data_IF_494177514657
#
_entry.id   IF_494177514657
#
_cell.length_a   1.000
_cell.length_b   1.000
_cell.length_c   1.000
_cell.angle_alpha   90.00
_cell.angle_beta   90.00
_cell.angle_gamma   90.00
#
_symmetry.space_group_name_H-M   'P 1'
#
loop_
_entity.id
_entity.type
_entity.pdbx_description
1 polymer ?
#
# COMPACT_ATOMS: atom_id res chain seq x y z
N UNK A 1 -6.75 0.64 -12.89
CA UNK A 1 -5.84 0.58 -13.28
C UNK A 1 -4.40 0.27 -12.74
N UNK A 2 -4.45 -0.92 -12.77
CA UNK A 2 -3.92 -1.79 -12.14
C UNK A 2 -2.73 -2.15 -12.75
N UNK A 3 -1.36 -1.90 -11.94
CA UNK A 3 0.05 -2.39 -13.22
C UNK A 3 0.82 -1.19 -13.65
N UNK A 4 0.63 0.40 -13.08
CA UNK A 4 1.40 1.18 -13.15
C UNK A 4 2.17 1.89 -12.67
N UNK A 5 3.08 2.06 -12.51
CA UNK A 5 4.03 2.98 -11.23
C UNK A 5 3.33 4.79 -11.60
N UNK A 6 3.43 5.06 -10.10
CA UNK A 6 2.54 6.66 -10.06
C UNK A 6 3.49 7.20 -8.98
N UNK A 7 4.06 8.60 -9.92
CA UNK A 7 4.70 9.19 -8.54
C UNK A 7 3.93 9.58 -7.55
N UNK A 8 4.83 9.21 -6.54
CA UNK A 8 4.10 9.70 -4.97
C UNK A 8 4.32 11.26 -4.45
N UNK A 9 3.06 12.04 -4.17
CA UNK A 9 3.51 13.17 -3.93
C UNK A 9 4.46 13.05 -2.88
N UNK A 10 4.91 14.69 -2.34
CA UNK A 10 5.90 14.22 -1.53
C UNK A 10 5.66 14.13 0.26
N UNK A 11 4.64 15.30 0.89
CA UNK A 11 3.70 14.87 1.97
C UNK A 11 3.52 13.37 2.27
N UNK A 12 2.23 13.16 1.63
CA UNK A 12 2.80 10.80 1.93
C UNK A 12 3.75 10.05 1.52
N UNK A 13 4.78 10.22 0.41
CA UNK A 13 6.11 9.64 0.62
C UNK A 13 6.93 10.10 1.83
N UNK A 14 6.90 11.61 2.73
CA UNK A 14 7.20 11.44 3.89
C UNK A 14 6.75 10.94 4.79
N UNK A 15 5.29 11.26 5.44
CA UNK A 15 4.43 10.14 6.31
C UNK A 15 4.92 9.14 6.38
N UNK A 16 5.30 8.09 5.11
CA UNK A 16 5.35 6.67 4.66
C UNK A 16 6.35 6.25 5.75
N UNK A 17 7.54 7.06 4.98
CA UNK A 17 8.90 6.80 5.23
C UNK A 17 8.79 7.11 6.68
N UNK A 18 7.88 8.17 7.66
CA UNK A 18 8.60 8.11 9.05
C UNK A 18 7.46 7.40 9.90
N UNK A 19 6.53 6.94 9.44
CA UNK A 19 5.90 5.72 10.21
C UNK A 19 6.77 5.07 10.28
N UNK A 20 7.24 4.28 9.65
CA UNK A 20 7.99 2.65 9.75
C UNK A 20 9.32 2.82 10.02
N UNK A 21 9.72 4.24 10.26
CA UNK A 21 11.32 3.98 10.97
C UNK A 21 10.96 4.20 12.66
N UNK A 22 11.56 3.12 13.45
CA UNK A 22 12.86 1.65 13.41
C UNK A 22 11.65 0.96 13.36
N UNK A 23 10.38 0.58 13.18
CA UNK A 23 9.15 -0.54 13.65
C UNK A 23 9.04 -1.21 12.09
N UNK A 24 9.47 -2.36 12.23
CA UNK A 24 9.19 -3.80 11.13
C UNK A 24 7.83 -3.91 11.44
N UNK A 25 6.50 -3.09 11.81
CA UNK A 25 5.26 -3.50 12.27
C UNK A 25 4.26 -2.86 11.54
N UNK A 26 3.21 -3.40 11.50
CA UNK A 26 2.00 -2.89 10.99
C UNK A 26 1.93 -1.52 11.76
N UNK A 27 1.60 -0.17 10.76
CA UNK A 27 1.30 0.96 11.46
C UNK A 27 0.24 1.53 10.95
N UNK A 28 -0.65 2.24 11.87
CA UNK A 28 -1.65 3.10 11.21
C UNK A 28 -1.54 4.79 11.00
N UNK A 29 -2.03 4.84 9.63
CA UNK A 29 -1.21 6.41 9.04
C UNK A 29 -2.28 7.35 8.86
N UNK A 30 -2.03 8.25 9.36
CA UNK A 30 -3.42 9.43 8.88
C UNK A 30 -3.64 9.63 7.56
N UNK A 31 -4.78 9.91 7.53
CA UNK A 31 -5.58 9.74 6.11
C UNK A 31 -4.77 10.71 5.03
N UNK A 32 -3.91 11.92 5.35
CA UNK A 32 -3.10 12.60 4.89
C UNK A 32 -2.45 11.98 4.36
N UNK A 33 -1.58 10.71 4.26
CA UNK A 33 -0.66 9.86 3.98
C UNK A 33 -1.14 9.39 2.45
N UNK A 34 -2.81 9.86 2.05
CA UNK A 34 -2.58 9.67 0.85
C UNK A 34 -2.21 9.70 -0.43
N UNK A 35 -1.74 9.35 -1.46
CA UNK A 35 -1.17 9.67 -2.64
C UNK A 35 -2.59 9.54 -3.64
N UNK A 36 -3.78 10.09 -3.16
CA UNK A 36 -4.95 10.16 -3.64
C UNK A 36 -5.92 10.94 -3.14
N UNK A 37 -6.67 11.34 -3.47
CA UNK A 37 -8.03 12.34 -3.05
C UNK A 37 -9.18 11.82 -3.13
N UNK A 38 -9.69 11.50 -1.70
CA UNK A 38 -11.21 11.00 -1.49
C UNK A 38 -11.46 9.64 -2.17
N UNK A 39 -11.30 8.58 -0.56
CA UNK A 39 -11.93 7.21 -0.65
C UNK A 39 -12.97 7.47 0.59
N UNK A 40 -14.19 7.48 0.03
CA UNK A 40 -15.14 7.61 1.12
C UNK A 40 -15.64 5.80 1.91
N UNK A 41 -15.82 6.54 2.58
CA UNK A 41 -15.93 5.24 4.11
C UNK A 41 -14.70 4.74 4.54
N UNK A 42 -13.35 5.66 4.48
CA UNK A 42 -12.10 4.96 4.71
C UNK A 42 -12.23 5.36 6.52
N UNK A 43 -11.94 3.78 7.11
CA UNK A 43 -12.21 3.08 8.21
C UNK A 43 -10.37 3.68 8.76
N UNK A 44 -9.45 3.35 8.07
CA UNK A 44 -8.03 3.51 8.39
C UNK A 44 -7.13 2.96 7.43
N UNK A 45 -5.99 3.43 7.42
CA UNK A 45 -4.33 3.37 6.20
C UNK A 45 -3.70 2.59 7.33
N UNK A 46 -2.96 1.62 7.06
CA UNK A 46 -2.13 0.68 7.07
C UNK A 46 -0.80 0.62 6.84
N UNK A 47 0.31 0.81 7.00
CA UNK A 47 1.64 1.14 6.55
C UNK A 47 2.45 -0.22 7.02
N UNK A 48 3.03 -1.07 6.14
CA UNK A 48 3.98 -1.88 6.69
C UNK A 48 5.45 -1.86 5.49
N UNK A 49 6.40 -1.72 6.16
CA UNK A 49 8.23 -1.62 5.76
C UNK A 49 8.78 -3.12 5.80
N UNK A 50 9.43 -3.33 4.82
CA UNK A 50 9.95 -4.48 4.20
C UNK A 50 11.40 -4.13 5.65
N UNK A 51 11.23 -5.42 6.04
CA UNK A 51 13.18 -4.88 6.57
C UNK A 51 14.23 -5.02 5.31
N UNK A 52 13.87 -5.68 4.53
CA UNK A 52 14.70 -6.09 3.49
C UNK A 52 14.53 -5.69 2.02
N UNK A 53 14.29 -3.92 1.76
CA UNK A 53 13.93 -3.53 0.41
C UNK A 53 14.37 -4.45 -0.97
N UNK A 54 13.67 -4.58 -2.01
CA UNK A 54 13.92 -5.29 -3.11
C UNK A 54 13.29 -4.93 -4.02
N UNK A 55 14.49 -5.24 -5.28
CA UNK A 55 14.01 -4.67 -6.70
C UNK A 55 13.12 -5.73 -7.39
N UNK A 56 11.46 -5.46 -7.85
CA UNK A 56 11.16 -5.91 -8.84
C UNK A 56 11.77 -5.94 -10.41
N UNK A 57 12.13 -4.71 -10.76
CA UNK A 57 12.58 -4.48 -11.85
C UNK A 57 14.01 -3.85 -11.64
N UNK A 58 14.23 -3.64 -13.28
CA UNK A 58 16.05 -2.82 -13.11
C UNK A 58 15.11 -1.87 -12.34
N UNK A 59 14.76 -1.07 -12.48
CA UNK A 59 14.13 0.35 -12.63
C UNK A 59 13.28 0.67 -10.89
N UNK A 60 12.75 -0.47 -10.37
CA UNK A 60 12.10 -0.09 -8.78
C UNK A 60 12.47 -0.78 -7.73
N UNK A 61 12.90 -0.01 -6.48
CA UNK A 61 13.22 -0.41 -5.17
C UNK A 61 12.23 -0.46 -4.69
N UNK A 62 11.35 -1.83 -4.42
CA UNK A 62 10.39 -1.40 -3.09
C UNK A 62 10.69 -1.31 -1.78
N UNK A 63 9.70 -0.81 -0.65
CA UNK A 63 9.98 -0.37 0.28
C UNK A 63 9.01 -1.15 1.49
N UNK A 64 7.70 -1.00 0.24
CA UNK A 64 6.90 -2.06 1.60
C UNK A 64 5.01 -1.96 0.86
N UNK A 65 4.04 -1.66 1.77
CA UNK A 65 3.13 -1.65 1.56
C UNK A 65 2.43 -0.88 2.15
N UNK A 66 1.16 -0.26 1.81
CA UNK A 66 0.40 0.35 2.48
C UNK A 66 -0.97 -0.10 1.72
N UNK A 67 -2.18 -0.04 3.12
CA UNK A 67 -3.44 -1.02 2.69
C UNK A 67 -4.68 0.84 3.46
N UNK A 68 -5.38 0.47 2.31
CA UNK A 68 -6.59 1.38 2.77
C UNK A 68 -8.15 0.45 2.68
N UNK A 69 -8.52 0.70 3.97
CA UNK A 69 -9.21 -0.21 4.63
C UNK A 69 -10.51 0.93 4.57
N UNK A 70 -12.03 0.34 3.97
CA UNK A 70 -12.83 1.07 3.75
C UNK A 70 -13.90 0.25 4.05
N UNK A 71 -15.50 0.79 4.81
CA UNK A 71 -16.75 0.48 5.00
C UNK A 71 -17.46 0.83 3.28
N UNK A 72 -18.13 0.03 2.60
CA UNK A 72 -19.47 0.50 1.89
C UNK A 72 -20.44 -0.92 2.32
N UNK A 73 -21.33 -0.39 2.96
CA UNK A 73 -22.83 -1.39 3.62
C UNK A 73 -22.16 -2.00 4.35
N UNK A 74 -22.23 -3.27 4.57
CA UNK A 74 -21.85 -4.09 5.93
C UNK A 74 -20.44 -4.71 5.23
N UNK A 75 -19.77 -4.35 4.27
CA UNK A 75 -18.81 -5.24 4.03
C UNK A 75 -17.25 -4.09 3.89
N UNK A 76 -16.50 -4.39 4.66
CA UNK A 76 -14.87 -4.10 4.70
C UNK A 76 -14.25 -4.63 3.70
N UNK A 77 -13.89 -3.68 2.69
CA UNK A 77 -13.12 -3.58 1.38
C UNK A 77 -11.31 -2.95 1.61
N UNK A 78 -10.68 -4.08 1.52
CA UNK A 78 -8.93 -3.47 1.62
C UNK A 78 -8.27 -3.03 1.01
N UNK A 79 -8.01 -2.50 -0.18
CA UNK A 79 -6.97 -2.09 -1.04
C UNK A 79 -5.59 -1.94 -0.80
N UNK A 80 -5.02 -3.19 -1.12
CA UNK A 80 -3.53 -3.15 -0.95
C UNK A 80 -2.52 -2.08 -2.01
N UNK A 81 -1.36 -1.54 -1.66
CA UNK A 81 -0.94 -0.61 -2.67
C UNK A 81 0.46 -0.91 -2.09
N UNK A 82 1.58 -1.42 -3.01
CA UNK A 82 3.02 -1.19 -3.25
C UNK A 82 3.76 0.17 -3.16
N UNK A 83 4.76 0.40 -2.70
CA UNK A 83 5.40 1.80 -2.86
C UNK A 83 7.15 1.68 -2.53
N UNK A 84 7.52 2.14 -3.62
CA UNK A 84 9.28 2.11 -3.20
C UNK A 84 9.96 3.55 -3.85
N UNK A 85 11.20 3.47 -4.44
CA UNK A 85 11.94 4.44 -5.04
C UNK A 85 12.82 4.01 -6.54
N UNK A 86 11.96 4.84 -7.01
CA UNK A 86 12.90 4.78 -8.65
C UNK A 86 13.90 5.22 -9.25
N UNK A 87 15.24 4.97 -9.74
CA UNK A 87 16.26 5.07 -9.98
C UNK A 87 16.50 6.59 -10.14
N UNK A 88 15.56 7.43 -10.77
CA UNK A 88 15.56 8.76 -10.91
C UNK A 88 15.44 9.71 -9.31
N UNK A 89 15.08 8.92 -7.87
CA UNK A 89 14.66 9.17 -6.80
C UNK A 89 13.71 9.70 -6.51
N UNK A 90 12.83 9.96 -7.18
CA UNK A 90 11.66 9.51 -6.72
C UNK A 90 10.58 8.58 -5.78
N UNK A 91 9.74 8.91 -4.96
CA UNK A 91 9.18 7.66 -4.48
C UNK A 91 7.81 7.35 -5.41
N UNK A 92 7.41 6.41 -5.66
CA UNK A 92 6.03 5.76 -6.62
C UNK A 92 5.84 4.73 -5.49
N UNK A 93 4.60 4.73 -6.38
CA UNK A 93 3.49 3.28 -5.56
C UNK A 93 2.87 2.90 -7.36
N UNK A 94 2.06 1.64 -6.40
CA UNK A 94 1.37 0.80 -7.30
C UNK A 94 0.21 -0.17 -6.83
N UNK A 95 -1.17 -0.13 -7.58
CA UNK A 95 -2.22 -0.44 -6.86
C UNK A 95 -3.20 0.61 -7.72
N UNK A 96 -4.94 0.38 -6.82
CA UNK A 96 -4.87 -0.89 -5.73
C UNK A 96 -4.72 -2.17 -6.19
N UNK A 97 -4.08 -3.00 -5.82
CA UNK A 97 -4.45 -4.68 -5.46
C UNK A 97 -5.45 -4.95 -4.97
N UNK A 98 -6.42 -6.09 -5.42
CA UNK A 98 -7.75 -6.30 -4.69
C UNK A 98 -7.94 -8.18 -5.05
N UNK A 99 -6.86 -8.40 -5.38
CA UNK A 99 -6.69 -10.07 -5.47
C UNK A 99 -5.95 -11.17 -4.56
N UNK A 100 -6.94 -10.55 -3.05
CA UNK A 100 -6.15 -11.47 -2.08
C UNK A 100 -7.42 -11.98 -1.32
N UNK A 101 -7.74 -12.62 -0.65
CA UNK A 101 -9.21 -13.38 0.05
C UNK A 101 -9.52 -12.71 1.08
N UNK A 102 -8.56 -11.85 1.64
CA UNK A 102 -9.04 -10.57 2.90
C UNK A 102 -9.75 -9.27 1.92
N UNK A 103 -9.66 -8.79 0.93
CA UNK A 103 -9.95 -8.03 0.27
C UNK A 103 -11.62 -7.74 0.39
N UNK A 104 -12.59 -8.40 0.47
CA UNK A 104 -13.59 -8.67 1.21
C UNK A 104 -13.81 -9.13 2.59
N UNK A 105 -14.66 -7.79 3.58
CA UNK A 105 -14.52 -9.65 4.72
C UNK A 105 -15.88 -8.26 5.49
N UNK A 106 -16.86 -9.06 6.26
CA UNK A 106 -18.25 -9.00 6.99
C UNK A 106 -17.62 -7.50 7.70
N UNK A 107 -18.02 -6.73 8.02
CA UNK A 107 -18.01 -5.26 8.57
C UNK A 107 -18.12 -5.66 10.18
N UNK A 108 -18.66 -6.95 9.96
CA UNK A 108 -19.23 -7.65 11.57
C UNK A 108 -18.40 -8.57 12.37
N UNK A 109 -17.24 -9.33 11.79
CA UNK A 109 -15.82 -9.91 11.48
C UNK A 109 -14.57 -8.75 12.11
N UNK A 110 -14.39 -9.49 13.07
CA UNK A 110 -12.68 -9.04 12.59
C UNK A 110 -11.61 -9.26 11.98
N UNK A 111 -10.71 -9.05 11.48
CA UNK A 111 -10.03 -9.57 10.56
C UNK A 111 -8.58 -8.84 11.50
N UNK A 112 -7.41 -10.05 11.41
CA UNK A 112 -6.41 -10.00 11.22
C UNK A 112 -5.66 -9.02 10.22
N UNK A 113 -4.94 -7.62 10.83
CA UNK A 113 -4.61 -6.76 9.91
C UNK A 113 -3.10 -7.75 9.25
N UNK A 114 -2.68 -8.46 9.41
CA UNK A 114 -1.38 -8.93 8.33
C UNK A 114 -1.78 -9.69 7.26
N UNK A 115 -2.92 -10.16 7.17
CA UNK A 115 -3.38 -10.56 6.05
C UNK A 115 -3.81 -9.68 4.90
N UNK A 116 -3.93 -8.17 5.19
CA UNK A 116 -4.25 -7.33 4.04
C UNK A 116 -2.41 -7.33 3.17
N UNK A 117 -1.48 -7.73 3.99
CA UNK A 117 -0.27 -7.41 3.72
C UNK A 117 0.45 -9.21 2.81
N UNK A 118 1.50 -8.37 1.94
CA UNK A 118 2.48 -9.75 1.47
C UNK A 118 1.88 -10.72 0.11
N UNK A 119 0.60 -9.77 -0.36
CA UNK A 119 -0.17 -10.07 -1.91
C UNK A 119 0.62 -9.45 -2.38
N UNK A 120 1.70 -10.06 -3.90
CA UNK A 120 2.86 -9.70 -4.30
C UNK A 120 2.32 -9.74 -5.87
N UNK A 121 1.05 -9.07 -6.54
CA UNK A 121 0.72 -9.64 -8.15
C UNK A 121 1.73 -8.40 -8.49
N UNK A 122 2.39 -7.43 -8.10
CA UNK A 122 3.50 -6.74 -9.23
C UNK A 122 4.65 -7.33 -9.34
N UNK A 123 4.75 -8.31 -8.90
CA UNK A 123 6.04 -9.33 -9.56
C UNK A 123 5.52 -9.41 -11.00
N UNK A 124 4.79 -10.15 -11.19
CA UNK A 124 4.23 -10.65 -12.49
C UNK A 124 4.45 -9.39 -13.14
N UNK A 125 3.92 -8.05 -13.11
CA UNK A 125 3.74 -7.15 -14.04
C UNK A 125 4.97 -6.14 -14.06
N UNK A 126 6.22 -6.73 -13.40
CA UNK A 126 7.63 -5.91 -13.83
C UNK A 126 7.97 -5.74 -15.36
N UNK A 127 7.13 -6.08 -16.10
CA UNK A 127 7.14 -5.10 -17.89
C UNK A 127 7.09 -3.40 -17.60
N UNK A 128 8.20 -2.94 -18.03
CA UNK A 128 8.68 -1.91 -18.04
C UNK A 128 7.56 -0.56 -17.69
N UNK A 129 8.41 0.32 -16.85
CA UNK A 129 8.03 1.65 -16.70
C UNK A 129 8.32 2.71 -18.10
#
# INVERSE_FOLDING_TARGET
MSGRWIIMPQDPAIVLAGAVSPATNIVSVSTSCLPFTGMSGVLQYLAHHYPFPYSVSSNITIAGEFVVVRVHDDVHKAYDYVFGTAPSGPTVFMGPFKNFGTHHTSSASSVDIRTFFGHQPWIALGGAA
#
